data_IF_047800539362
#
_entry.id   IF_047800539362
#
_cell.length_a   1.000
_cell.length_b   1.000
_cell.length_c   1.000
_cell.angle_alpha   90.00
_cell.angle_beta   90.00
_cell.angle_gamma   90.00
#
_symmetry.space_group_name_H-M   'P 1'
#
loop_
_entity.id
_entity.type
_entity.pdbx_description
1 polymer ?
#
# COMPACT_ATOMS: atom_id res chain seq x y z
N UNK A 1 -5.36 9.30 -19.99
CA UNK A 1 -5.54 7.98 -19.87
C UNK A 1 -4.61 7.26 -20.81
N UNK A 2 -3.27 6.61 -20.53
CA UNK A 2 -2.39 5.76 -21.44
C UNK A 2 -2.71 4.45 -21.36
N UNK A 3 -2.50 3.54 -21.94
CA UNK A 3 -2.36 2.03 -21.98
C UNK A 3 -2.34 0.98 -20.48
N UNK A 4 -1.28 1.36 -19.93
CA UNK A 4 -1.14 0.60 -18.87
C UNK A 4 -2.29 0.89 -17.90
N UNK A 5 -2.61 2.53 -17.28
CA UNK A 5 -3.42 2.63 -16.35
C UNK A 5 -5.30 2.01 -17.13
N UNK A 6 -5.21 1.94 -18.51
CA UNK A 6 -6.64 1.16 -18.87
C UNK A 6 -6.37 -0.42 -18.57
N UNK A 7 -5.37 -0.87 -18.63
CA UNK A 7 -4.86 -2.38 -18.19
C UNK A 7 -5.85 -2.71 -16.74
N UNK A 8 -4.71 -1.69 -15.84
CA UNK A 8 -4.87 -1.42 -14.37
C UNK A 8 -6.43 -1.59 -14.06
N UNK A 9 -7.05 -0.52 -14.92
CA UNK A 9 -8.60 -0.52 -14.49
C UNK A 9 -9.73 -1.74 -15.43
N UNK A 10 -9.08 -2.44 -16.21
CA UNK A 10 -9.87 -3.18 -16.23
C UNK A 10 -9.67 -4.61 -15.74
N UNK A 11 -8.48 -4.28 -15.18
CA UNK A 11 -8.05 -6.10 -14.11
C UNK A 11 -8.95 -5.50 -12.91
N UNK A 12 -9.00 -4.42 -11.84
CA UNK A 12 -9.22 -3.75 -10.78
C UNK A 12 -10.86 -3.66 -11.09
N UNK A 13 -11.24 -2.93 -12.08
CA UNK A 13 -12.35 -2.00 -12.26
C UNK A 13 -12.39 -0.32 -11.48
N UNK A 14 -13.40 0.18 -11.98
CA UNK A 14 -13.32 1.78 -11.67
C UNK A 14 -13.52 2.20 -10.20
N UNK A 15 -13.41 3.53 -9.64
CA UNK A 15 -12.47 4.20 -8.77
C UNK A 15 -13.66 3.84 -7.63
N UNK A 16 -13.45 4.16 -6.58
CA UNK A 16 -13.83 4.16 -5.46
C UNK A 16 -13.65 5.52 -4.50
N UNK A 17 -14.45 5.85 -3.93
CA UNK A 17 -14.03 6.98 -2.91
C UNK A 17 -12.82 8.12 -3.52
N UNK A 18 -13.00 8.70 -4.35
CA UNK A 18 -12.23 9.50 -4.98
C UNK A 18 -12.04 11.22 -4.40
N UNK A 19 -10.72 11.11 -4.32
CA UNK A 19 -10.28 12.48 -3.66
C UNK A 19 -9.67 12.90 -4.44
N UNK A 20 -9.69 14.53 -4.62
CA UNK A 20 -9.06 15.42 -5.27
C UNK A 20 -7.70 15.80 -4.69
N UNK A 21 -6.52 15.79 -5.54
CA UNK A 21 -5.35 15.83 -5.30
C UNK A 21 -4.54 17.13 -5.35
N UNK A 22 -4.85 17.93 -4.32
CA UNK A 22 -4.22 19.62 -4.11
C UNK A 22 -2.94 19.44 -5.52
N UNK A 23 -2.85 20.60 -5.95
CA UNK A 23 -1.23 20.67 -6.84
C UNK A 23 -0.31 20.93 -5.79
N UNK A 24 -0.81 21.18 -4.36
CA UNK A 24 0.06 21.44 -3.65
C UNK A 24 1.13 20.25 -3.16
N UNK A 25 0.14 18.56 -3.31
CA UNK A 25 0.76 17.44 -2.92
C UNK A 25 1.30 16.76 -4.47
N UNK A 26 1.00 17.41 -5.14
CA UNK A 26 1.61 17.03 -6.89
C UNK A 26 2.94 17.61 -6.75
N UNK A 27 2.97 19.09 -6.48
CA UNK A 27 4.42 19.85 -6.43
C UNK A 27 5.55 19.08 -5.49
N UNK A 28 4.86 18.62 -4.17
CA UNK A 28 5.51 18.02 -3.17
C UNK A 28 6.63 16.73 -3.42
N UNK A 29 5.75 16.33 -4.34
CA UNK A 29 6.44 14.98 -4.57
C UNK A 29 7.24 14.86 -6.17
N UNK A 30 7.07 16.14 -6.70
CA UNK A 30 7.79 16.21 -8.15
C UNK A 30 9.51 16.13 -7.87
N UNK A 31 10.28 14.64 -8.64
CA UNK A 31 11.41 14.26 -8.71
C UNK A 31 11.59 13.54 -7.55
N UNK A 32 10.65 13.00 -6.72
CA UNK A 32 10.42 11.95 -5.47
C UNK A 32 9.96 10.80 -5.81
N UNK A 33 8.99 11.32 -6.59
CA UNK A 33 7.84 10.09 -7.36
C UNK A 33 7.66 10.22 -9.03
N UNK A 34 7.11 8.49 -9.38
CA UNK A 34 7.06 9.04 -11.15
C UNK A 34 6.44 9.89 -11.18
N UNK A 35 6.67 10.75 -12.54
CA UNK A 35 6.19 11.43 -13.20
C UNK A 35 4.59 11.11 -13.38
N UNK A 36 4.58 9.67 -13.67
CA UNK A 36 3.38 9.54 -14.52
C UNK A 36 2.43 8.69 -13.05
N UNK A 37 2.78 8.79 -12.08
CA UNK A 37 1.78 8.41 -10.69
C UNK A 37 1.41 10.08 -10.55
N UNK A 38 2.34 11.23 -10.39
CA UNK A 38 1.65 12.37 -10.52
C UNK A 38 0.47 12.78 -11.58
N UNK A 39 0.79 12.47 -12.66
CA UNK A 39 0.09 12.72 -13.97
C UNK A 39 -1.63 12.15 -13.24
N UNK A 40 -1.33 10.56 -12.86
CA UNK A 40 -2.88 9.52 -12.73
C UNK A 40 -3.36 10.40 -11.66
N UNK A 41 -2.50 10.79 -10.21
CA UNK A 41 -3.21 11.67 -9.57
C UNK A 41 -3.74 12.72 -9.89
N UNK A 42 -3.57 13.74 -10.56
CA UNK A 42 -3.85 15.16 -11.33
C UNK A 42 -5.44 14.46 -11.99
N UNK A 43 -5.18 13.50 -13.19
CA UNK A 43 -6.40 12.84 -13.40
C UNK A 43 -7.46 12.31 -12.95
N UNK A 44 -6.90 11.23 -12.04
CA UNK A 44 -7.45 10.37 -11.15
C UNK A 44 -7.99 10.59 -9.58
N UNK A 45 -7.31 11.13 -9.32
CA UNK A 45 -7.31 11.24 -7.95
C UNK A 45 -6.90 10.57 -6.96
N UNK A 46 -6.59 10.42 -5.85
CA UNK A 46 -6.31 8.84 -4.51
C UNK A 46 -7.67 8.53 -4.32
N UNK A 47 -7.12 7.44 -4.70
CA UNK A 47 -8.44 6.18 -5.19
C UNK A 47 -8.53 4.98 -4.49
N UNK A 48 -9.88 3.82 -3.86
CA UNK A 48 -9.57 2.92 -4.04
C UNK A 48 -10.19 2.41 -5.24
N UNK A 49 -9.78 1.40 -5.70
CA UNK A 49 -10.17 -0.05 -7.25
C UNK A 49 -10.16 -1.68 -6.32
N UNK A 50 -11.18 -1.66 -7.56
CA UNK A 50 -11.09 -3.47 -7.18
C UNK A 50 -12.28 -3.57 -5.89
N UNK A 51 -13.46 -2.74 -5.83
CA UNK A 51 -14.45 -2.13 -5.01
C UNK A 51 -13.56 -1.95 -3.55
N UNK A 52 -12.71 -1.50 -3.15
CA UNK A 52 -12.24 -1.54 -2.25
C UNK A 52 -10.81 -2.17 -1.64
N UNK A 53 -10.42 -2.94 -2.42
CA UNK A 53 -9.35 -4.47 -2.52
C UNK A 53 -7.87 -3.64 -2.35
N UNK A 54 -7.82 -2.69 -3.42
CA UNK A 54 -6.41 -1.71 -3.74
C UNK A 54 -6.92 -0.17 -3.24
N UNK A 55 -5.53 0.44 -2.75
CA UNK A 55 -5.72 1.85 -2.87
C UNK A 55 -4.79 2.34 -3.23
N UNK A 56 -5.08 3.78 -4.18
CA UNK A 56 -3.83 4.73 -4.25
C UNK A 56 -3.65 5.33 -3.21
N UNK A 57 -3.18 5.72 -2.89
CA UNK A 57 -3.05 6.42 -1.49
C UNK A 57 -2.13 7.91 -1.36
N UNK A 58 -2.56 9.25 -0.40
CA UNK A 58 -1.74 10.29 -0.42
C UNK A 58 -0.79 9.70 0.62
N UNK A 59 0.70 9.87 0.30
CA UNK A 59 1.47 9.45 1.22
C UNK A 59 1.98 10.50 2.28
N UNK A 60 1.82 11.84 2.44
CA UNK A 60 1.36 12.53 3.26
C UNK A 60 0.67 12.00 4.86
N UNK A 61 -0.64 11.20 4.34
CA UNK A 61 -1.22 11.01 5.61
C UNK A 61 -0.99 9.85 6.25
N UNK A 62 0.40 8.87 5.49
CA UNK A 62 0.79 8.20 5.83
C UNK A 62 2.32 8.25 6.17
N UNK A 63 2.76 8.81 6.24
CA UNK A 63 4.57 9.41 7.17
C UNK A 63 5.03 8.91 7.85
N UNK A 64 4.01 9.30 9.25
CA UNK A 64 3.79 8.97 10.39
C UNK A 64 4.32 7.25 10.57
N UNK A 65 2.97 6.71 9.90
CA UNK A 65 3.18 4.91 9.66
C UNK A 65 4.73 4.41 8.82
N UNK A 66 4.72 5.22 7.25
CA UNK A 66 6.49 5.07 7.40
C UNK A 66 7.25 4.96 7.97
N UNK A 67 7.20 5.96 8.74
CA UNK A 67 8.41 6.57 9.98
C UNK A 67 8.39 5.25 10.96
N UNK A 68 7.53 5.08 11.47
CA UNK A 68 7.22 3.95 12.95
C UNK A 68 7.52 2.62 11.94
N UNK A 69 7.48 2.33 10.67
CA UNK A 69 7.64 0.50 10.64
C UNK A 69 9.19 0.62 9.89
N UNK A 70 9.90 1.66 9.71
CA UNK A 70 11.52 1.86 9.28
C UNK A 70 12.44 1.89 10.26
N UNK A 71 11.81 3.10 10.99
CA UNK A 71 12.42 3.27 12.42
C UNK A 71 13.65 2.15 12.71
N UNK A 72 15.09 2.13 12.95
CA UNK A 72 15.66 1.06 13.57
C UNK A 72 15.85 0.18 13.16
N UNK A 73 15.46 -0.29 11.41
CA UNK A 73 15.93 -0.96 10.62
C UNK A 73 16.99 -0.28 9.76
N UNK A 74 17.59 -1.40 8.82
CA UNK A 74 18.61 -0.54 7.84
C UNK A 74 18.21 -0.15 6.51
N UNK A 75 16.86 0.22 6.73
CA UNK A 75 16.26 1.05 5.43
C UNK A 75 16.17 2.32 5.36
N UNK A 76 16.19 2.51 6.51
CA UNK A 76 16.35 4.30 6.83
C UNK A 76 17.27 4.94 6.60
N UNK A 77 18.83 4.26 6.21
CA UNK A 77 20.13 4.70 5.77
C UNK A 77 20.10 4.52 4.47
N UNK A 78 19.05 4.13 3.13
CA UNK A 78 19.28 3.67 2.33
C UNK A 78 18.46 4.73 1.26
N UNK A 79 17.33 4.80 1.73
CA UNK A 79 16.15 5.80 1.11
C UNK A 79 15.30 6.35 1.92
N UNK A 80 14.56 7.52 1.22
CA UNK A 80 13.51 8.37 2.02
C UNK A 80 11.91 7.78 0.88
N UNK A 81 11.33 6.68 2.00
CA UNK A 81 10.00 5.83 1.60
C UNK A 81 8.89 6.74 1.79
N UNK A 82 7.89 6.56 0.73
CA UNK A 82 6.59 6.87 0.51
C UNK A 82 5.52 5.77 0.22
N UNK A 83 4.61 5.75 1.26
CA UNK A 83 3.35 4.97 0.63
C UNK A 83 2.36 5.45 -0.39
N UNK A 84 2.62 4.80 -1.64
CA UNK A 84 1.94 5.21 -2.76
C UNK A 84 0.42 4.48 -2.80
N UNK A 85 0.60 3.14 -2.70
CA UNK A 85 -0.73 2.45 -2.33
C UNK A 85 -0.28 1.08 -1.06
N UNK A 86 -1.55 1.08 -1.12
CA UNK A 86 -2.24 -0.73 0.00
C UNK A 86 -3.10 -1.28 -0.47
N UNK A 87 -3.20 -2.41 0.44
CA UNK A 87 -4.15 -3.08 -0.36
C UNK A 87 -5.40 -2.98 1.33
N UNK A 88 -6.40 -3.43 1.36
CA UNK A 88 -7.41 -3.29 2.21
C UNK A 88 -7.42 -3.77 3.87
N UNK A 89 -6.24 -5.28 3.47
CA UNK A 89 -5.44 -5.56 4.99
C UNK A 89 -4.40 -5.17 5.30
N UNK A 90 -3.88 -4.28 4.86
CA UNK A 90 -2.50 -3.33 5.20
C UNK A 90 -1.12 -3.90 5.05
N UNK A 91 -1.46 -4.38 3.17
CA UNK A 91 -0.38 -4.58 2.71
C UNK A 91 0.20 -3.47 1.88
N UNK A 92 1.52 -2.87 2.01
CA UNK A 92 1.91 -1.21 2.17
C UNK A 92 2.87 -1.75 1.14
N UNK A 93 2.49 -0.47 0.04
CA UNK A 93 3.69 -0.63 -1.36
C UNK A 93 4.33 0.35 -0.92
N UNK A 94 5.93 0.35 -0.73
CA UNK A 94 6.91 1.86 -0.31
C UNK A 94 7.44 1.93 -1.86
N UNK A 95 7.57 3.57 -1.90
CA UNK A 95 8.36 3.70 -2.96
C UNK A 95 9.83 4.94 -2.23
N UNK A 96 10.80 4.35 -2.61
CA UNK A 96 11.71 5.08 -2.50
C UNK A 96 12.00 6.62 -3.44
N UNK A 97 12.62 7.21 -2.73
CA UNK A 97 13.10 8.75 -3.97
C UNK A 97 14.27 7.91 -4.82
N UNK A 98 15.27 7.45 -4.57
CA UNK A 98 16.39 6.59 -5.56
C UNK A 98 16.29 5.18 -6.03
N UNK A 99 15.62 4.31 -5.28
CA UNK A 99 15.02 3.25 -5.39
C UNK A 99 14.20 2.64 -5.64
N UNK A 100 12.76 3.26 -6.35
CA UNK A 100 11.88 2.78 -6.93
C UNK A 100 10.58 2.01 -5.84
N UNK A 101 9.76 1.26 -6.56
CA UNK A 101 9.12 0.24 -5.66
C UNK A 101 10.20 -0.69 -5.03
N UNK A 102 10.65 -0.46 -3.66
CA UNK A 102 11.42 -0.83 -3.31
C UNK A 102 11.15 -2.33 -2.22
N UNK A 103 10.05 -1.43 -1.46
CA UNK A 103 9.45 -2.33 -0.26
C UNK A 103 8.06 -3.05 -0.78
N UNK A 104 7.66 -4.04 -0.12
CA UNK A 104 6.33 -4.61 0.52
C UNK A 104 6.55 -4.81 2.09
N UNK A 105 5.80 -4.14 2.52
CA UNK A 105 5.32 -4.18 4.08
C UNK A 105 3.95 -5.33 3.98
N UNK A 106 3.85 -6.23 4.41
CA UNK A 106 2.73 -7.29 5.07
C UNK A 106 2.32 -6.46 6.35
N UNK A 107 1.69 -5.45 6.80
CA UNK A 107 2.05 -5.16 8.63
C UNK A 107 1.31 -5.90 9.44
N UNK A 108 -0.03 -6.96 9.06
CA UNK A 108 -0.52 -7.85 10.07
C UNK A 108 -0.10 -9.08 10.28
N UNK A 109 1.48 -8.97 9.90
CA UNK A 109 2.59 -10.11 10.22
C UNK A 109 3.36 -9.64 10.03
N UNK A 110 4.01 -8.20 10.19
CA UNK A 110 5.16 -7.57 10.40
C UNK A 110 6.59 -8.00 9.78
N UNK A 111 6.09 -8.51 8.26
CA UNK A 111 7.01 -8.51 7.05
C UNK A 111 7.32 -8.11 6.08
N UNK A 112 8.40 -7.83 5.42
CA UNK A 112 9.18 -6.84 4.35
C UNK A 112 9.61 -7.99 3.37
N UNK A 113 9.49 -7.46 2.05
CA UNK A 113 9.63 -8.25 1.09
C UNK A 113 10.35 -6.78 0.70
N UNK A 114 11.97 -7.25 0.27
CA UNK A 114 13.05 -6.51 -0.33
C UNK A 114 12.82 -6.80 -1.56
N UNK A 115 12.34 -5.48 -2.66
CA UNK A 115 12.41 -6.23 -4.27
C UNK A 115 13.58 -5.83 -5.04
N UNK A 116 14.00 -4.81 -4.59
CA UNK A 116 15.30 -4.12 -5.00
C UNK A 116 15.71 -2.57 -4.10
N UNK A 117 17.48 -2.74 -4.32
CA UNK A 117 17.31 -1.13 -3.43
C UNK A 117 18.67 -0.78 -4.26
N UNK A 118 18.93 -1.53 -5.07
CA UNK A 118 20.00 -0.79 -6.45
C UNK A 118 18.81 0.85 -6.25
N UNK A 119 20.08 1.70 -6.89
CA UNK A 119 19.64 2.93 -7.21
C UNK A 119 19.30 3.28 -8.48
N UNK A 120 18.67 3.54 -9.13
CA UNK A 120 18.00 3.65 -10.58
C UNK A 120 18.37 4.65 -10.43
N UNK A 121 19.22 4.86 -11.87
CA UNK A 121 19.84 6.33 -12.49
C UNK A 121 18.59 6.32 -13.63
N UNK A 122 17.63 5.49 -14.16
CA UNK A 122 16.91 5.93 -15.00
C UNK A 122 15.65 5.23 -15.26
N UNK A 123 14.18 5.94 -15.27
CA UNK A 123 13.00 5.39 -15.64
C UNK A 123 12.13 4.81 -14.77
N UNK A 124 11.84 5.79 -13.37
CA UNK A 124 10.97 5.87 -12.65
C UNK A 124 9.56 5.47 -13.17
N UNK A 125 9.11 5.86 -14.31
CA UNK A 125 7.81 5.86 -14.57
C UNK A 125 7.59 4.05 -15.72
N UNK A 126 8.41 3.79 -15.78
CA UNK A 126 8.75 2.52 -16.32
C UNK A 126 8.33 1.42 -14.94
N UNK A 127 8.87 1.64 -13.98
CA UNK A 127 9.04 0.95 -13.14
C UNK A 127 7.44 0.77 -12.27
N UNK A 128 6.89 2.17 -12.48
CA UNK A 128 5.68 2.26 -12.22
C UNK A 128 4.33 1.90 -13.09
N UNK A 129 5.04 1.65 -14.19
CA UNK A 129 3.73 1.04 -15.49
C UNK A 129 4.22 -0.71 -14.63
N UNK A 130 5.18 -1.29 -14.62
CA UNK A 130 5.83 -2.68 -14.00
C UNK A 130 4.93 -2.64 -13.15
N UNK A 131 4.98 -1.97 -11.84
CA UNK A 131 4.03 -2.03 -10.57
C UNK A 131 2.59 -2.55 -10.90
N UNK A 132 1.87 -1.31 -11.69
CA UNK A 132 0.64 -1.44 -12.10
C UNK A 132 0.17 -2.61 -12.47
N UNK A 133 1.02 -3.27 -13.62
CA UNK A 133 1.03 -4.71 -14.14
C UNK A 133 1.09 -5.85 -13.32
N UNK A 134 2.07 -5.75 -12.89
CA UNK A 134 1.92 -6.63 -11.06
C UNK A 134 0.97 -6.73 -10.68
N UNK A 135 0.04 -6.08 -10.42
CA UNK A 135 -1.04 -5.96 -9.23
C UNK A 135 -2.38 -6.31 -9.86
N UNK A 136 -3.14 -7.36 -8.77
CA UNK A 136 -3.88 -7.93 -9.26
C UNK A 136 -5.16 -7.73 -8.04
N UNK A 137 -6.39 -8.68 -8.22
CA UNK A 137 -7.30 -9.09 -6.59
C UNK A 137 -6.50 -9.57 -5.80
N UNK A 138 -6.66 -10.54 -6.54
CA UNK A 138 -5.66 -12.11 -5.40
C UNK A 138 -5.03 -11.85 -4.85
N UNK A 139 -3.53 -11.20 -5.54
CA UNK A 139 -2.36 -10.90 -4.67
C UNK A 139 -2.76 -9.56 -4.10
N UNK A 140 -3.78 -8.92 -3.44
CA UNK A 140 -4.39 -8.29 -2.24
C UNK A 140 -4.97 -8.60 -1.28
N UNK A 141 -5.68 -9.87 -1.66
CA UNK A 141 -6.69 -10.94 -1.02
C UNK A 141 -5.86 -10.95 0.29
N UNK A 142 -6.21 -10.85 1.31
CA UNK A 142 -5.54 -11.96 2.34
C UNK A 142 -5.98 -12.98 2.90
N UNK A 143 -5.85 -14.17 2.56
CA UNK A 143 -6.45 -15.33 2.68
C UNK A 143 -7.79 -15.37 1.91
N UNK A 144 -8.42 -14.65 1.04
CA UNK A 144 -9.55 -14.78 0.28
C UNK A 144 -10.61 -14.15 1.10
N UNK A 145 -10.13 -13.38 2.28
CA UNK A 145 -10.89 -12.98 3.01
C UNK A 145 -12.11 -11.65 2.72
N UNK A 146 -11.69 -10.96 1.77
CA UNK A 146 -12.03 -9.46 0.73
C UNK A 146 -13.89 -9.63 0.71
N UNK A 147 -13.89 -11.00 -0.02
CA UNK A 147 -15.14 -10.82 -0.70
C UNK A 147 -16.48 -10.80 0.58
N UNK A 148 -15.76 -11.95 1.42
CA UNK A 148 -16.83 -12.29 2.76
C UNK A 148 -16.60 -11.31 3.41
N UNK A 149 -15.55 -10.35 3.65
CA UNK A 149 -15.68 -9.55 4.96
C UNK A 149 -16.39 -8.18 4.38
N UNK A 150 -16.25 -7.60 2.84
CA UNK A 150 -16.80 -6.55 2.26
C UNK A 150 -18.23 -6.93 2.53
N UNK A 151 -18.46 -7.66 2.07
CA UNK A 151 -20.31 -8.22 2.59
C UNK A 151 -20.42 -8.03 4.02
N UNK A 152 -19.75 -8.74 5.29
CA UNK A 152 -20.26 -8.32 6.18
C UNK A 152 -20.19 -7.05 6.74
N UNK A 153 -19.12 -6.06 6.81
CA UNK A 153 -18.85 -5.50 7.21
C UNK A 153 -19.16 -3.69 6.13
N UNK A 154 -19.02 -3.98 4.83
CA UNK A 154 -19.43 -3.01 3.66
C UNK A 154 -18.16 -2.49 3.34
N UNK A 155 -18.01 -1.35 2.25
CA UNK A 155 -16.78 -1.02 1.50
C UNK A 155 -16.27 -0.13 2.02
N UNK A 156 -15.13 -0.25 1.97
CA UNK A 156 -13.95 0.48 2.91
C UNK A 156 -13.87 2.34 2.22
N UNK A 157 -13.79 3.53 3.26
CA UNK A 157 -13.37 4.62 3.04
C UNK A 157 -11.85 4.95 3.04
N UNK A 158 -11.65 5.77 2.25
CA UNK A 158 -10.60 5.91 1.89
C UNK A 158 -9.35 5.95 3.08
N UNK A 159 -9.34 6.41 4.29
CA UNK A 159 -9.22 6.45 5.72
C UNK A 159 -9.18 5.12 6.31
N UNK A 160 -9.97 3.81 6.12
CA UNK A 160 -10.59 3.03 6.91
C UNK A 160 -9.55 1.45 5.66
N UNK A 161 -9.52 0.52 6.77
CA UNK A 161 -8.67 -0.91 6.21
C UNK A 161 -9.49 -1.82 7.05
N UNK A 162 -9.58 -3.29 6.85
CA UNK A 162 -10.15 -4.56 7.40
C UNK A 162 -8.75 -4.75 8.14
N UNK A 163 -8.92 -4.58 9.46
CA UNK A 163 -7.81 -4.60 10.58
C UNK A 163 -8.16 -6.24 11.32
N UNK A 164 -7.30 -7.08 11.63
CA UNK A 164 -7.77 -8.09 12.62
C UNK A 164 -7.48 -7.24 13.87
N UNK A 165 -8.69 -8.08 14.64
CA UNK A 165 -8.80 -7.50 16.06
C UNK A 165 -9.35 -9.05 17.23
N UNK A 166 -8.42 -9.28 17.99
CA UNK A 166 -7.31 -8.94 18.03
C UNK A 166 -5.75 -9.07 16.98
N UNK A 167 -4.88 -7.86 17.39
CA UNK A 167 -4.70 -8.40 15.47
C UNK A 167 -2.99 -9.70 15.71
N UNK A 168 -3.11 -10.52 14.56
CA UNK A 168 -2.47 -11.33 14.58
C UNK A 168 -1.71 -12.02 15.08
N UNK A 169 -0.33 -10.72 14.73
CA UNK A 169 1.27 -10.85 15.90
C UNK A 169 0.79 -11.22 17.62
N UNK A 170 -0.67 -10.96 18.16
CA UNK A 170 -0.98 -11.18 19.40
C UNK A 170 -1.34 -12.53 20.00
N UNK A 171 -1.33 -13.26 18.91
CA UNK A 171 -1.97 -14.57 18.77
C UNK A 171 -3.37 -14.56 18.54
N UNK A 172 -3.90 -13.46 17.95
CA UNK A 172 -5.54 -13.09 17.09
C UNK A 172 -5.55 -14.39 16.15
N UNK A 173 -6.76 -14.82 15.64
CA UNK A 173 -7.28 -15.41 14.73
C UNK A 173 -7.58 -14.65 13.55
N UNK A 174 -6.83 -15.46 12.45
CA UNK A 174 -7.44 -14.71 11.09
C UNK A 174 -8.41 -15.69 10.47
N UNK A 175 -9.47 -15.15 10.80
CA UNK A 175 -10.97 -15.57 10.50
C UNK A 175 -11.81 -14.30 10.26
N UNK A 176 -12.69 -14.15 9.68
CA UNK A 176 -13.62 -13.36 9.03
C UNK A 176 -14.77 -12.89 10.27
N UNK A 177 -14.70 -13.57 11.25
CA UNK A 177 -15.33 -12.91 12.81
C UNK A 177 -14.59 -11.94 13.88
N UNK A 178 -13.14 -11.62 13.34
CA UNK A 178 -12.45 -10.79 14.11
C UNK A 178 -11.36 -9.64 13.40
N UNK A 179 -12.34 -9.52 12.11
CA UNK A 179 -11.79 -8.47 11.31
C UNK A 179 -12.78 -7.37 11.55
N UNK A 180 -12.53 -5.88 11.83
CA UNK A 180 -13.17 -4.81 11.67
C UNK A 180 -12.65 -4.16 10.77
N UNK A 181 -13.89 -2.75 10.51
CA UNK A 181 -13.23 -1.49 9.78
C UNK A 181 -12.55 -0.78 10.84
N UNK A 182 -11.42 -0.43 10.75
CA UNK A 182 -10.24 0.29 11.32
C UNK A 182 -10.01 1.07 10.75
N UNK A 183 -9.43 2.99 11.78
CA UNK A 183 -9.03 3.94 10.94
C UNK A 183 -6.93 3.18 10.01
N UNK A 184 -6.55 2.93 9.07
CA UNK A 184 -5.60 2.49 8.85
C UNK A 184 -4.15 3.26 9.47
N UNK A 185 -4.49 4.56 9.36
CA UNK A 185 -3.18 4.99 10.16
C UNK A 185 -2.97 4.46 11.36
N UNK A 186 -3.64 4.80 12.36
CA UNK A 186 -4.26 4.44 13.56
C UNK A 186 -3.57 2.83 13.65
N UNK A 187 -4.55 2.41 12.99
CA UNK A 187 -3.96 0.93 13.77
C UNK A 187 -2.95 0.37 12.30
N UNK A 188 -2.03 0.69 11.30
CA UNK A 188 -0.97 0.71 11.28
C UNK A 188 0.07 0.65 11.94
N UNK A 189 -0.07 1.96 12.11
CA UNK A 189 1.34 2.70 13.65
C UNK A 189 1.39 1.65 14.82
N UNK A 190 0.04 1.01 15.46
CA UNK A 190 -0.37 0.10 16.34
C UNK A 190 0.36 -1.21 15.58
N UNK A 191 -0.07 -1.64 14.70
CA UNK A 191 1.11 -2.87 14.24
C UNK A 191 2.25 -2.51 14.64
N UNK A 192 2.56 -1.59 13.77
CA UNK A 192 4.30 -1.73 13.77
C UNK A 192 5.27 -1.35 15.16
N UNK A 193 4.46 -0.94 16.29
CA UNK A 193 5.03 -1.20 17.08
C UNK A 193 4.13 -2.69 18.23
N UNK A 194 4.03 -4.07 17.65
CA UNK A 194 3.84 -4.87 18.29
C UNK A 194 4.81 -5.82 17.80
N UNK A 195 5.22 -5.95 16.84
CA UNK A 195 6.64 -6.75 16.69
C UNK A 195 7.29 -6.26 15.19
N UNK A 196 8.90 -6.40 15.92
CA UNK A 196 10.04 -6.19 14.98
C UNK A 196 9.94 -6.60 13.63
N UNK A 197 9.67 -5.53 12.48
CA UNK A 197 10.09 -6.02 11.19
C UNK A 197 10.94 -6.86 10.81
N UNK A 198 10.21 -7.93 10.27
CA UNK A 198 11.33 -9.24 9.95
C UNK A 198 11.68 -9.59 8.11
N UNK A 199 12.31 -9.61 7.63
CA UNK A 199 12.75 -10.08 6.27
C UNK A 199 11.48 -11.53 6.28
N UNK A 200 10.42 -11.39 5.05
CA UNK A 200 10.06 -12.58 4.36
C UNK A 200 11.44 -13.65 4.66
N UNK A 201 11.01 -15.01 4.64
CA UNK A 201 11.52 -16.03 4.35
C UNK A 201 11.33 -17.18 3.43
N UNK A 202 11.83 -17.76 2.73
CA UNK A 202 11.64 -18.89 2.20
C UNK A 202 11.10 -19.82 2.83
N UNK A 203 11.56 -20.26 4.43
CA UNK A 203 10.95 -21.05 5.39
C UNK A 203 9.30 -20.68 5.82
N UNK A 204 8.85 -19.71 5.11
CA UNK A 204 7.35 -19.12 5.45
C UNK A 204 6.30 -19.46 4.26
N UNK A 205 6.44 -20.77 3.42
CA UNK A 205 5.94 -21.34 2.56
C UNK A 205 5.89 -23.14 2.48
#
# INVERSE_FOLDING_TARGET
MDEFFSIFLDTFGGPIDRREVPTSSIEHYKGKLPNQLLEYWAEHGWCGYGGGIFWIVNPQEYEGVVASWIEGTRFEEVDTYHLIARSAFGDLYLWGEKTGFSLKITSVLSRVVVKNLEIINDDMDRELQAFLLSRNVDSNDYGDLFIPTKKKLGTLRHDEMYGFVPALMLGGPDTLDHLEKVKAVEHLTLLSQIAELQPYSFSDF
#
